data_IF_165771219680
#
_entry.id   IF_165771219680
#
_cell.length_a   1.000
_cell.length_b   1.000
_cell.length_c   1.000
_cell.angle_alpha   90.00
_cell.angle_beta   90.00
_cell.angle_gamma   90.00
#
_symmetry.space_group_name_H-M   'P 1'
#
loop_
_entity.id
_entity.type
_entity.pdbx_description
1 polymer ?
#
# COMPACT_ATOMS: atom_id res chain seq x y z
N UNK A 1 8.22 16.30 18.29
CA UNK A 1 6.93 15.04 17.32
C UNK A 1 7.13 13.97 18.17
N UNK A 2 6.02 13.86 18.06
CA UNK A 2 6.10 12.06 18.96
C UNK A 2 5.97 11.05 17.59
N UNK A 3 7.19 10.01 17.96
CA UNK A 3 6.80 8.95 16.93
C UNK A 3 5.43 7.79 17.00
N UNK A 4 4.81 7.32 16.09
CA UNK A 4 4.03 6.40 16.38
C UNK A 4 4.60 4.77 15.33
N UNK A 5 5.09 3.95 16.06
CA UNK A 5 5.46 2.64 14.97
C UNK A 5 4.80 1.55 15.16
N UNK A 6 5.08 0.74 14.81
CA UNK A 6 4.35 -0.77 15.36
C UNK A 6 3.07 -0.65 15.58
N UNK A 7 1.71 0.10 14.45
CA UNK A 7 0.65 0.34 14.49
C UNK A 7 0.33 -0.83 14.14
N UNK A 8 0.55 -1.77 12.86
CA UNK A 8 0.03 -3.02 12.71
C UNK A 8 0.80 -4.25 13.09
N UNK A 9 2.01 -4.00 13.57
CA UNK A 9 2.24 -5.08 14.21
C UNK A 9 1.56 -6.57 14.94
N UNK A 10 0.66 -6.70 14.50
CA UNK A 10 -0.55 -7.43 14.96
C UNK A 10 -1.70 -7.98 14.34
N UNK A 11 -2.00 -9.26 13.81
CA UNK A 11 -3.24 -8.93 12.97
C UNK A 11 -4.42 -8.79 13.48
N UNK A 12 -4.94 -8.12 14.71
CA UNK A 12 -6.08 -7.97 14.92
C UNK A 12 -6.31 -6.33 14.86
N UNK A 13 -4.94 -5.54 15.24
CA UNK A 13 -4.75 -4.16 14.92
C UNK A 13 -5.18 -3.91 13.41
N UNK A 14 -4.57 -5.29 12.38
CA UNK A 14 -5.23 -4.77 10.96
C UNK A 14 -6.35 -5.06 10.53
N UNK A 15 -6.84 -5.82 11.20
CA UNK A 15 -8.18 -5.77 11.42
C UNK A 15 -9.44 -4.55 11.98
N UNK A 16 -8.88 -4.15 12.61
CA UNK A 16 -9.77 -2.95 13.18
C UNK A 16 -8.96 -1.62 12.81
N UNK A 17 -7.78 -1.72 12.09
CA UNK A 17 -7.98 -0.83 10.58
C UNK A 17 -8.77 -0.95 9.89
N UNK A 18 -9.05 -1.44 8.91
CA UNK A 18 -10.02 -2.55 7.96
C UNK A 18 -11.69 -2.09 8.49
N UNK A 19 -12.15 -1.97 9.99
CA UNK A 19 -13.31 -1.68 10.48
C UNK A 19 -13.70 -2.94 10.53
N UNK A 20 -13.10 -4.43 10.92
CA UNK A 20 -13.39 -5.52 11.05
C UNK A 20 -12.79 -5.60 12.75
N UNK A 21 -13.61 -6.72 13.82
CA UNK A 21 -13.63 -7.08 14.66
C UNK A 21 -12.78 -8.16 14.97
N UNK A 22 -12.36 -8.98 13.69
CA UNK A 22 -11.59 -10.30 13.63
C UNK A 22 -10.35 -10.01 12.56
N UNK A 23 -10.18 -11.40 12.60
CA UNK A 23 -9.13 -11.24 11.19
C UNK A 23 -9.47 -12.03 9.84
N UNK A 24 -10.16 -13.08 10.68
CA UNK A 24 -11.63 -14.17 9.81
C UNK A 24 -12.14 -13.14 8.60
N UNK A 25 -12.99 -12.15 9.26
CA UNK A 25 -13.84 -10.62 8.42
C UNK A 25 -13.09 -10.24 7.78
N UNK A 26 -11.78 -10.40 7.83
CA UNK A 26 -11.15 -9.81 5.88
C UNK A 26 -11.78 -10.89 4.71
N UNK A 27 -11.94 -11.92 5.14
CA UNK A 27 -12.54 -12.54 4.09
C UNK A 27 -13.64 -12.42 3.43
N UNK A 28 -14.45 -11.49 4.16
CA UNK A 28 -15.66 -10.54 3.65
C UNK A 28 -15.35 -9.59 2.99
N UNK A 29 -14.40 -8.91 3.31
CA UNK A 29 -13.57 -8.02 2.42
C UNK A 29 -13.14 -8.60 0.73
N UNK A 30 -12.26 -9.87 0.74
CA UNK A 30 -12.00 -10.39 0.00
C UNK A 30 -13.50 -10.80 -0.92
N UNK A 31 -13.94 -11.56 -0.68
CA UNK A 31 -15.24 -11.30 -1.33
C UNK A 31 -16.14 -10.34 -1.99
N UNK A 32 -16.24 -8.74 -1.15
CA UNK A 32 -16.72 -7.83 -1.84
C UNK A 32 -15.56 -7.07 -2.91
N UNK A 33 -14.03 -7.40 -2.76
CA UNK A 33 -13.26 -7.15 -3.91
C UNK A 33 -13.35 -8.14 -5.28
N UNK A 34 -13.60 -9.46 -4.95
CA UNK A 34 -14.50 -10.59 -6.18
C UNK A 34 -15.55 -9.95 -6.59
N UNK A 35 -16.12 -9.30 -6.19
CA UNK A 35 -17.19 -8.98 -6.62
C UNK A 35 -17.32 -8.00 -7.49
N UNK A 36 -16.05 -6.76 -6.67
CA UNK A 36 -16.33 -5.57 -7.38
C UNK A 36 -15.44 -5.74 -8.83
N UNK A 37 -14.50 -6.51 -9.13
CA UNK A 37 -13.79 -7.13 -9.94
C UNK A 37 -14.98 -7.66 -11.27
N UNK A 38 -15.85 -8.40 -10.98
CA UNK A 38 -16.71 -9.00 -11.78
C UNK A 38 -18.01 -8.64 -11.44
N UNK A 39 -18.81 -8.04 -11.60
CA UNK A 39 -20.20 -7.60 -10.98
C UNK A 39 -20.95 -8.38 -11.92
N UNK A 40 -21.82 -9.27 -11.33
CA UNK A 40 -22.92 -10.63 -12.08
C UNK A 40 -23.94 -9.43 -11.88
N UNK A 41 -24.83 -9.07 -12.92
CA UNK A 41 -26.17 -8.62 -13.38
C UNK A 41 -26.80 -10.00 -13.07
N UNK A 42 -28.12 -8.87 -11.49
CA UNK A 42 -28.92 -9.50 -10.99
C UNK A 42 -29.88 -10.02 -11.86
N UNK A 43 -29.94 -11.28 -11.26
CA UNK A 43 -30.99 -12.25 -12.05
C UNK A 43 -32.16 -11.94 -12.31
N UNK A 44 -32.51 -11.50 -11.33
CA UNK A 44 -34.04 -10.40 -10.68
C UNK A 44 -34.53 -10.00 -9.59
N UNK A 45 -35.42 -9.65 -9.29
CA UNK A 45 -35.62 -8.61 -8.22
C UNK A 45 -35.49 -8.90 -7.06
N UNK A 46 -35.52 -10.45 -6.61
CA UNK A 46 -34.80 -10.87 -5.63
C UNK A 46 -33.43 -11.04 -5.26
N UNK A 47 -32.63 -11.32 -5.87
CA UNK A 47 -31.05 -11.16 -6.00
C UNK A 47 -30.92 -9.66 -6.05
N UNK A 48 -31.64 -8.16 -6.82
CA UNK A 48 -31.67 -7.31 -6.49
C UNK A 48 -31.37 -6.35 -4.92
N UNK A 49 -32.58 -7.10 -4.24
CA UNK A 49 -32.69 -6.81 -2.81
C UNK A 49 -31.18 -7.53 -2.18
N UNK A 50 -31.11 -8.76 -2.22
CA UNK A 50 -30.01 -9.34 -2.13
C UNK A 50 -28.21 -9.09 -1.80
N UNK A 51 -28.31 -8.19 -2.82
CA UNK A 51 -27.30 -7.43 -3.20
C UNK A 51 -27.29 -5.73 -3.07
N UNK A 52 -28.38 -5.33 -2.68
CA UNK A 52 -28.87 -3.90 -1.97
C UNK A 52 -27.87 -3.54 -1.37
N UNK A 53 -27.41 -4.34 -0.04
CA UNK A 53 -25.98 -3.98 0.63
C UNK A 53 -25.00 -3.46 0.25
N UNK A 54 -24.93 -4.58 -0.98
CA UNK A 54 -23.37 -3.67 -1.43
C UNK A 54 -23.24 -2.94 -2.22
N UNK A 55 -24.44 -2.61 -3.15
CA UNK A 55 -24.64 -1.29 -3.76
C UNK A 55 -24.93 -0.20 -2.92
N UNK A 56 -24.92 -0.32 -1.78
CA UNK A 56 -24.95 0.70 -0.91
C UNK A 56 -23.47 0.85 -0.29
N UNK A 57 -22.93 -0.07 -0.49
CA UNK A 57 -21.15 0.29 -0.15
C UNK A 57 -20.59 1.35 -1.13
N UNK A 58 -21.07 0.73 -2.57
CA UNK A 58 -20.91 1.57 -3.78
C UNK A 58 -21.23 3.16 -3.56
N UNK A 59 -21.73 3.76 -3.12
CA UNK A 59 -21.90 4.93 -2.82
C UNK A 59 -20.74 5.60 -2.08
N UNK A 60 -19.96 5.12 -1.43
CA UNK A 60 -19.05 5.44 -0.77
C UNK A 60 -17.36 5.08 -1.19
N UNK A 61 -17.58 4.95 -2.54
CA UNK A 61 -16.13 4.56 -3.38
C UNK A 61 -15.56 6.34 -3.73
N UNK A 62 -16.54 7.56 -4.36
CA UNK A 62 -16.15 8.84 -4.30
C UNK A 62 -15.39 9.33 -3.33
N UNK A 63 -14.55 10.09 -3.50
CA UNK A 63 -13.56 10.77 -2.23
C UNK A 63 -14.79 12.06 -2.50
N UNK A 64 -15.11 12.68 -0.96
CA UNK A 64 -15.54 13.99 -0.59
C UNK A 64 -14.14 14.91 -0.02
N UNK A 65 -14.13 15.89 -1.02
CA UNK A 65 -13.38 16.78 -1.12
C UNK A 65 -13.51 17.94 -0.35
N UNK A 66 -13.06 18.40 1.11
CA UNK A 66 -13.01 19.38 1.85
C UNK A 66 -12.43 20.78 1.37
N UNK A 67 -13.09 21.41 1.79
CA UNK A 67 -12.43 23.20 1.27
C UNK A 67 -11.18 23.39 2.45
N UNK A 68 -11.25 22.67 3.47
CA UNK A 68 -9.50 22.80 4.32
C UNK A 68 -10.13 21.38 5.79
N UNK A 69 -8.81 21.40 5.65
CA UNK A 69 -8.17 20.25 6.52
C UNK A 69 -7.33 20.27 7.58
N UNK A 70 -7.04 19.71 8.71
CA UNK A 70 -6.81 19.62 9.60
C UNK A 70 -5.03 19.67 9.33
N UNK A 71 -4.78 18.46 8.56
CA UNK A 71 -3.21 18.31 8.07
C UNK A 71 -3.04 19.91 6.83
N UNK A 72 -3.79 20.87 7.13
CA UNK A 72 -3.12 22.28 6.70
C UNK A 72 -3.09 23.19 7.69
N UNK A 73 -3.11 22.81 8.75
CA UNK A 73 -3.05 23.60 10.05
C UNK A 73 -2.01 24.39 9.88
N UNK A 74 -0.43 24.10 9.89
CA UNK A 74 0.71 24.69 10.11
C UNK A 74 1.10 24.02 8.45
N UNK A 75 2.14 25.17 7.55
CA UNK A 75 2.19 25.19 6.28
C UNK A 75 3.73 26.13 6.29
N UNK A 76 4.94 25.36 5.97
CA UNK A 76 6.19 25.40 5.76
C UNK A 76 6.71 25.33 4.06
N UNK A 77 7.05 26.09 3.88
CA UNK A 77 7.30 26.50 2.55
C UNK A 77 8.85 26.91 2.23
N UNK A 78 9.35 26.84 0.58
CA UNK A 78 10.41 27.44 0.09
C UNK A 78 11.53 27.17 1.20
N UNK A 79 12.38 28.59 1.44
CA UNK A 79 13.15 27.56 2.36
C UNK A 79 13.63 27.47 3.68
N UNK A 80 12.40 27.21 4.14
CA UNK A 80 11.97 27.10 5.50
C UNK A 80 11.55 25.86 5.54
N UNK A 81 11.08 25.00 4.43
CA UNK A 81 10.83 24.02 4.60
C UNK A 81 12.73 22.95 5.06
N UNK A 82 12.51 22.14 5.99
CA UNK A 82 14.02 21.30 6.70
C UNK A 82 13.14 20.15 7.38
N UNK A 83 13.28 19.19 6.39
CA UNK A 83 13.22 17.87 6.91
C UNK A 83 13.82 17.04 8.04
N UNK A 84 14.73 17.51 8.32
CA UNK A 84 15.62 17.50 9.81
C UNK A 84 14.97 17.64 11.11
N UNK A 85 13.69 18.34 10.91
CA UNK A 85 13.43 18.57 11.43
C UNK A 85 11.86 17.39 11.99
N UNK A 86 11.64 16.68 11.47
CA UNK A 86 10.93 15.39 11.38
C UNK A 86 11.57 14.37 11.85
N UNK A 87 11.01 13.29 13.12
CA UNK A 87 12.00 12.68 13.11
C UNK A 87 11.89 11.32 12.32
N UNK A 88 12.61 11.46 11.28
CA UNK A 88 12.45 10.41 10.31
C UNK A 88 14.01 9.37 11.13
N UNK A 89 13.45 8.16 10.76
CA UNK A 89 14.55 7.20 11.75
C UNK A 89 15.08 6.29 11.02
N UNK A 90 16.48 6.47 11.54
CA UNK A 90 17.81 5.09 10.97
C UNK A 90 17.24 3.81 11.78
N UNK A 91 16.98 2.83 10.62
CA UNK A 91 16.62 1.39 11.19
C UNK A 91 17.88 0.85 11.64
N UNK A 92 18.71 0.43 11.06
CA UNK A 92 19.73 -0.68 11.05
C UNK A 92 21.22 0.24 10.86
N UNK A 93 22.25 -0.42 11.94
CA UNK A 93 23.63 0.32 11.97
C UNK A 93 24.23 0.94 10.77
N UNK A 94 24.11 0.47 9.45
CA UNK A 94 24.39 0.47 8.34
C UNK A 94 23.94 0.95 7.11
N UNK A 95 22.59 1.35 7.90
CA UNK A 95 21.93 1.94 7.20
C UNK A 95 22.50 3.58 6.32
N UNK A 96 22.04 4.15 5.08
CA UNK A 96 23.00 5.16 4.17
C UNK A 96 22.69 6.33 5.14
N UNK A 97 20.87 6.35 5.58
CA UNK A 97 20.52 7.69 6.44
C UNK A 97 19.24 7.63 7.07
N UNK A 98 18.67 8.77 7.37
CA UNK A 98 17.17 8.53 7.70
C UNK A 98 16.52 7.89 6.74
N UNK A 99 15.29 7.16 7.05
CA UNK A 99 14.33 6.37 5.73
C UNK A 99 12.92 6.69 6.15
N UNK A 100 12.33 7.34 5.37
CA UNK A 100 10.35 7.51 5.48
C UNK A 100 9.88 6.05 4.86
N UNK A 101 9.33 5.28 6.04
CA UNK A 101 8.71 4.10 5.88
C UNK A 101 7.27 3.69 5.50
N UNK A 102 6.82 4.91 6.03
CA UNK A 102 5.30 4.99 6.35
C UNK A 102 4.68 6.26 5.11
N UNK A 103 5.07 6.78 4.07
CA UNK A 103 4.17 8.05 3.28
C UNK A 103 3.98 7.30 2.21
N UNK A 104 2.31 7.70 2.26
CA UNK A 104 1.31 7.40 0.69
C UNK A 104 1.96 8.28 -0.01
N UNK A 105 2.54 7.72 -0.62
CA UNK A 105 2.67 8.51 -2.00
C UNK A 105 1.92 8.67 -2.90
N UNK A 106 1.11 10.14 -3.28
CA UNK A 106 0.33 10.49 -4.22
C UNK A 106 0.92 11.02 -5.33
N UNK A 107 0.36 9.64 -6.57
CA UNK A 107 0.81 10.53 -7.87
C UNK A 107 -0.38 11.04 -8.77
N UNK A 108 -0.66 11.22 -10.15
CA UNK A 108 -1.49 11.44 -11.17
C UNK A 108 -0.69 11.33 -12.23
N UNK A 109 -0.80 10.59 -13.38
CA UNK A 109 -0.37 10.23 -15.07
C UNK A 109 -0.90 11.49 -15.84
N UNK A 110 -0.47 11.64 -17.21
CA UNK A 110 -0.90 12.46 -17.79
C UNK A 110 -2.43 12.56 -17.91
N UNK A 111 -2.86 11.32 -18.35
CA UNK A 111 -3.61 10.68 -19.64
C UNK A 111 -4.97 10.50 -18.38
N UNK A 112 -5.44 10.37 -17.07
CA UNK A 112 -6.17 9.38 -16.06
C UNK A 112 -6.24 10.97 -14.78
N UNK A 113 -7.87 10.72 -15.34
CA UNK A 113 -8.00 11.45 -13.80
C UNK A 113 -7.70 10.95 -12.59
N UNK A 114 -7.45 9.36 -12.40
CA UNK A 114 -7.55 8.83 -10.84
C UNK A 114 -5.81 9.22 -10.55
N UNK A 115 -5.43 9.23 -9.12
CA UNK A 115 -4.62 9.23 -8.45
C UNK A 115 -3.92 7.95 -8.29
N UNK A 116 -3.05 7.68 -8.26
CA UNK A 116 -2.20 6.32 -7.44
C UNK A 116 -1.62 6.67 -5.93
N UNK A 117 -2.08 5.81 -5.30
CA UNK A 117 -1.56 5.90 -3.63
C UNK A 117 -0.16 4.64 -3.53
N UNK A 118 0.82 4.86 -3.48
CA UNK A 118 1.52 3.77 -2.99
C UNK A 118 2.79 3.86 -2.06
N UNK A 119 3.32 3.14 -1.46
CA UNK A 119 3.92 3.40 -0.25
C UNK A 119 5.52 2.71 -0.42
N UNK A 120 6.55 3.82 -1.04
CA UNK A 120 7.87 3.48 -1.44
C UNK A 120 8.90 4.04 -0.42
N UNK A 121 10.01 3.61 -0.22
CA UNK A 121 10.91 4.31 1.07
C UNK A 121 11.47 5.16 0.37
N UNK A 122 11.24 6.06 1.64
CA UNK A 122 12.25 7.61 1.14
C UNK A 122 13.39 8.14 1.58
N UNK A 123 14.43 7.61 1.48
CA UNK A 123 16.13 8.10 1.63
C UNK A 123 16.32 9.97 1.98
N UNK A 124 16.56 10.45 3.15
CA UNK A 124 16.71 11.78 3.12
C UNK A 124 18.01 12.29 2.94
N UNK A 125 18.65 12.99 1.95
CA UNK A 125 19.65 13.40 1.36
C UNK A 125 19.94 14.54 1.51
N UNK A 126 18.96 15.67 1.89
CA UNK A 126 19.37 16.89 2.10
C UNK A 126 18.17 17.90 2.76
N UNK A 127 18.14 18.47 3.03
CA UNK A 127 17.52 19.68 4.06
C UNK A 127 15.93 19.34 3.46
N UNK A 128 15.58 19.52 1.76
CA UNK A 128 14.26 19.23 1.69
C UNK A 128 14.36 18.38 0.46
N UNK A 129 15.56 17.08 0.39
CA UNK A 129 15.39 16.42 -0.80
C UNK A 129 15.47 14.80 -0.33
N UNK A 130 14.33 13.70 -0.72
CA UNK A 130 14.11 12.67 -0.30
C UNK A 130 14.33 11.74 -1.87
N UNK A 131 15.33 10.90 -1.74
CA UNK A 131 14.91 9.77 -3.14
C UNK A 131 13.55 8.88 -2.86
N UNK A 132 13.12 8.63 -4.10
CA UNK A 132 11.76 8.25 -4.73
C UNK A 132 11.68 6.57 -4.90
N UNK A 133 12.36 5.81 -4.40
CA UNK A 133 12.77 4.16 -4.65
C UNK A 133 11.22 4.02 -5.00
N UNK A 134 10.79 3.80 -6.03
CA UNK A 134 9.48 3.01 -6.75
C UNK A 134 10.35 2.07 -7.43
N UNK A 135 9.79 0.93 -8.13
CA UNK A 135 9.91 0.01 -8.50
C UNK A 135 9.44 0.27 -9.95
N UNK A 136 9.91 -0.17 -11.15
CA UNK A 136 9.58 0.79 -12.48
C UNK A 136 8.31 -0.09 -12.75
N UNK A 137 7.39 -1.05 -12.61
CA UNK A 137 5.91 -1.58 -12.50
C UNK A 137 5.12 -1.26 -11.81
N UNK A 138 5.81 -0.15 -10.55
CA UNK A 138 4.68 0.37 -9.51
C UNK A 138 3.73 1.46 -10.17
N UNK A 139 2.94 1.97 -10.18
CA UNK A 139 2.23 3.21 -10.37
C UNK A 139 2.65 4.18 -10.14
N UNK A 140 3.27 5.03 -9.40
CA UNK A 140 4.00 5.77 -9.55
C UNK A 140 5.30 6.53 -10.29
N UNK A 141 5.54 5.35 -10.36
CA UNK A 141 6.70 4.97 -11.60
C UNK A 141 6.66 5.41 -13.11
N UNK A 142 5.43 4.57 -12.93
CA UNK A 142 4.31 4.57 -14.47
C UNK A 142 3.83 6.03 -15.10
N UNK A 143 3.15 6.68 -13.64
CA UNK A 143 2.44 8.04 -14.14
C UNK A 143 4.32 8.65 -14.65
N UNK A 144 5.27 8.81 -13.28
CA UNK A 144 6.26 9.45 -13.65
C UNK A 144 6.54 9.23 -15.25
N UNK A 145 7.14 8.34 -15.85
CA UNK A 145 7.52 7.73 -17.03
C UNK A 145 6.94 8.41 -18.25
N UNK A 146 4.96 8.32 -17.73
CA UNK A 146 3.84 9.03 -18.60
C UNK A 146 4.45 9.70 -18.55
N UNK A 147 4.38 11.17 -17.61
CA UNK A 147 4.24 12.15 -17.96
C UNK A 147 5.79 12.95 -18.08
N UNK A 148 6.72 12.56 -18.44
CA UNK A 148 8.16 12.91 -18.93
C UNK A 148 7.66 12.35 -20.09
N UNK A 149 7.15 11.40 -20.57
CA UNK A 149 6.93 11.78 -22.40
C UNK A 149 5.79 12.43 -22.47
N UNK A 150 4.69 12.67 -22.09
CA UNK A 150 3.45 13.57 -22.52
C UNK A 150 4.38 14.91 -22.31
N UNK A 151 5.26 15.53 -21.09
CA UNK A 151 5.40 16.73 -21.22
C UNK A 151 7.04 17.11 -20.89
N UNK A 152 7.69 16.96 -21.89
CA UNK A 152 9.37 16.71 -21.85
C UNK A 152 9.52 18.42 -20.72
N UNK A 153 10.20 17.96 -19.80
CA UNK A 153 11.32 19.43 -18.81
C UNK A 153 10.19 19.94 -17.76
N UNK A 154 8.81 19.08 -18.19
CA UNK A 154 8.44 19.66 -16.98
C UNK A 154 8.30 18.70 -15.94
N UNK A 155 8.31 19.68 -14.37
CA UNK A 155 8.42 19.00 -12.98
C UNK A 155 7.11 17.81 -13.27
N UNK A 156 7.14 16.87 -12.46
CA UNK A 156 6.31 15.91 -11.86
C UNK A 156 5.63 16.45 -10.69
N UNK A 157 4.45 16.51 -10.50
CA UNK A 157 3.92 16.96 -8.83
C UNK A 157 3.71 15.47 -8.28
N UNK A 158 4.38 15.72 -7.08
CA UNK A 158 4.18 14.61 -5.87
C UNK A 158 3.91 14.86 -4.84
N UNK A 159 3.24 14.63 -3.88
CA UNK A 159 2.64 14.36 -2.70
C UNK A 159 2.72 12.84 -1.67
N UNK A 160 2.92 13.31 -0.22
CA UNK A 160 3.23 12.28 0.14
C UNK A 160 2.84 12.27 1.46
N UNK A 161 1.91 11.65 2.14
CA UNK A 161 0.78 11.55 3.40
C UNK A 161 1.49 10.70 3.91
N UNK A 162 1.58 11.35 5.30
CA UNK A 162 2.21 10.71 6.49
C UNK A 162 1.09 10.62 7.62
N UNK A 163 0.80 9.63 8.59
CA UNK A 163 -0.12 9.23 9.75
C UNK A 163 -1.55 9.77 9.05
N UNK A 164 -2.16 9.14 7.72
CA UNK A 164 -3.28 9.00 7.14
C UNK A 164 -4.29 8.51 7.92
N UNK A 165 -5.32 7.84 8.16
CA UNK A 165 -6.62 7.66 8.60
C UNK A 165 -5.78 5.88 8.40
N UNK A 166 -6.52 4.94 9.20
CA UNK A 166 -5.78 3.53 8.83
C UNK A 166 -6.61 2.50 7.72
N UNK A 167 -7.51 3.12 7.36
CA UNK A 167 -8.47 2.40 5.89
C UNK A 167 -7.66 3.00 5.22
N UNK A 168 -7.29 4.08 4.90
CA UNK A 168 -6.28 4.76 3.70
C UNK A 168 -4.94 4.17 3.53
N UNK A 169 -4.42 3.97 4.90
CA UNK A 169 -3.18 3.55 4.92
C UNK A 169 -3.23 1.48 3.99
N UNK A 170 -4.31 1.12 4.69
CA UNK A 170 -4.18 -0.03 4.24
C UNK A 170 -4.85 -0.30 3.15
N UNK A 171 -6.06 0.75 2.72
CA UNK A 171 -6.36 0.68 1.06
C UNK A 171 -4.74 0.62 -0.05
N UNK A 172 -3.58 1.51 0.54
CA UNK A 172 -3.05 1.55 -0.37
C UNK A 172 -1.92 0.50 -0.28
N UNK A 173 -1.93 -0.72 0.61
CA UNK A 173 -1.17 -1.80 0.32
C UNK A 173 -1.87 -2.78 -0.04
N UNK A 174 -2.93 -2.47 -0.19
CA UNK A 174 -4.00 -4.00 -1.23
C UNK A 174 -3.82 -3.59 -2.24
N UNK A 175 -3.75 -4.60 -3.30
CA UNK A 175 -3.54 -4.47 -4.35
C UNK A 175 -4.94 -4.57 -5.09
N UNK A 176 -5.40 -3.57 -4.97
CA UNK A 176 -6.59 -3.35 -6.24
C UNK A 176 -6.79 -3.21 -7.25
N UNK A 177 -7.80 -3.49 -7.93
CA UNK A 177 -8.24 -3.58 -9.49
C UNK A 177 -7.27 -2.07 -10.15
N UNK A 178 -7.02 -2.09 -11.04
CA UNK A 178 -6.64 -0.57 -12.05
C UNK A 178 -7.63 0.18 -11.97
N UNK A 179 -9.00 -0.35 -12.02
CA UNK A 179 -10.22 0.41 -12.08
C UNK A 179 -10.81 0.69 -11.24
N UNK A 180 -10.25 0.76 -9.68
CA UNK A 180 -10.62 1.09 -8.64
C UNK A 180 -9.52 1.82 -7.86
N UNK A 181 -9.95 3.35 -7.75
CA UNK A 181 -8.66 4.45 -6.48
C UNK A 181 -8.60 3.43 -5.28
N UNK A 182 -7.23 3.56 -5.18
CA UNK A 182 -7.27 3.05 -2.79
C UNK A 182 -7.97 3.63 -2.21
N UNK A 183 -8.31 5.28 -2.42
CA UNK A 183 -9.45 6.29 -2.26
C UNK A 183 -10.43 5.39 -2.21
N UNK A 184 -11.10 5.14 -2.97
CA UNK A 184 -12.33 4.41 -3.18
C UNK A 184 -12.41 3.04 -2.27
N UNK A 185 -11.64 2.14 -2.44
CA UNK A 185 -11.29 1.36 -1.25
C UNK A 185 -11.14 1.32 -0.10
N UNK A 186 -10.84 2.60 0.11
CA UNK A 186 -10.24 2.95 1.68
C UNK A 186 -11.87 3.24 2.24
N UNK A 187 -12.88 3.94 1.58
CA UNK A 187 -14.20 4.27 1.56
C UNK A 187 -14.91 3.24 1.67
N UNK A 188 -14.74 2.24 0.68
CA UNK A 188 -15.26 0.83 1.26
C UNK A 188 -15.01 0.17 2.54
N UNK A 189 -13.88 0.02 2.87
CA UNK A 189 -13.24 -0.60 4.08
C UNK A 189 -13.84 0.53 5.58
N UNK A 190 -13.45 1.42 5.34
CA UNK A 190 -14.48 2.58 6.33
C UNK A 190 -15.60 2.32 6.33
N UNK A 191 -16.50 2.54 5.38
CA UNK A 191 -18.10 2.31 4.95
C UNK A 191 -18.19 4.01 5.34
N UNK A 192 -17.63 4.70 4.78
CA UNK A 192 -17.95 6.54 4.38
C UNK A 192 -17.06 6.59 3.36
N UNK A 193 -17.38 7.85 2.65
CA UNK A 193 -16.01 8.33 1.69
C UNK A 193 -15.08 8.98 2.31
N UNK A 194 -13.89 8.53 1.92
CA UNK A 194 -12.74 9.44 2.23
C UNK A 194 -12.44 10.66 2.29
N UNK A 195 -12.40 11.10 3.25
CA UNK A 195 -12.32 12.51 2.81
C UNK A 195 -10.74 13.17 2.85
N UNK A 196 -10.91 14.18 1.13
CA UNK A 196 -9.43 14.13 1.06
C UNK A 196 -9.51 15.58 1.25
N UNK A 197 -8.20 16.76 0.22
CA UNK A 197 -7.82 17.71 0.62
C UNK A 197 -7.10 18.36 -0.55
N UNK A 198 -7.27 18.79 -1.44
CA UNK A 198 -6.09 19.74 -2.50
C UNK A 198 -5.03 19.75 -2.06
N UNK A 199 -3.97 19.80 -2.35
CA UNK A 199 -2.30 19.94 -2.08
C UNK A 199 -2.05 21.53 -2.36
N UNK A 200 -1.60 22.34 -1.19
CA UNK A 200 -1.72 23.36 -1.86
C UNK A 200 -1.17 23.75 -2.97
N UNK A 201 0.17 23.19 -3.56
CA UNK A 201 1.27 23.42 -4.60
C UNK A 201 0.68 22.90 -5.46
N UNK A 202 0.22 22.17 -5.64
CA UNK A 202 -0.23 21.21 -6.93
C UNK A 202 -2.13 20.67 -6.50
N UNK A 203 -2.37 20.09 -8.15
CA UNK A 203 -3.93 19.53 -8.00
C UNK A 203 -3.95 18.09 -7.44
N UNK A 204 -3.42 17.31 -6.71
CA UNK A 204 -3.10 16.05 -6.01
C UNK A 204 -4.20 16.29 -4.53
N UNK A 205 -4.95 15.32 -4.28
CA UNK A 205 -5.74 15.13 -3.37
C UNK A 205 -4.53 14.36 -2.42
N UNK A 206 -4.90 14.60 -0.92
CA UNK A 206 -4.40 13.91 0.36
C UNK A 206 -5.52 13.52 0.67
N UNK A 207 -4.77 12.57 1.99
CA UNK A 207 -6.27 12.74 3.27
C UNK A 207 -6.22 14.03 3.91
N UNK A 208 -7.45 14.09 4.40
CA UNK A 208 -7.40 15.61 5.08
C UNK A 208 -7.09 15.39 6.62
N UNK A 209 -7.14 14.26 6.68
CA UNK A 209 -6.86 13.97 8.29
C UNK A 209 -5.23 13.47 8.53
N UNK A 210 -4.56 13.58 7.58
CA UNK A 210 -3.19 13.10 7.42
C UNK A 210 -2.11 13.99 8.89
N UNK A 211 -1.26 13.70 9.21
CA UNK A 211 -0.72 14.51 10.62
C UNK A 211 0.42 15.26 9.96
N UNK A 212 0.98 14.82 8.63
CA UNK A 212 1.86 15.30 8.05
C UNK A 212 1.82 15.29 6.56
N UNK A 213 1.70 16.34 5.45
CA UNK A 213 1.76 16.17 4.08
C UNK A 213 3.14 16.94 3.27
N UNK A 214 4.06 15.79 2.58
CA UNK A 214 5.14 16.85 1.69
C UNK A 214 4.86 16.60 0.81
N UNK A 215 4.53 17.87 0.34
CA UNK A 215 4.20 18.29 -1.38
C UNK A 215 5.77 18.73 -2.13
N UNK A 216 5.61 18.77 -3.54
CA UNK A 216 6.99 18.96 -4.11
C UNK A 216 6.85 18.48 -5.56
N UNK A 217 7.59 17.90 -6.41
CA UNK A 217 8.19 17.45 -7.63
C UNK A 217 8.87 16.48 -7.56
N UNK A 218 9.17 15.83 -8.70
CA UNK A 218 10.48 15.12 -9.28
C UNK A 218 10.30 15.55 -10.48
N UNK A 219 12.39 16.62 -10.38
CA UNK A 219 13.09 16.83 -11.81
C UNK A 219 13.37 15.67 -12.58
N UNK A 220 12.99 15.77 -13.86
CA UNK A 220 13.10 14.65 -14.88
C UNK A 220 14.84 14.97 -15.10
N UNK A 221 15.46 13.43 -14.90
CA UNK A 221 17.07 13.53 -14.60
C UNK A 221 17.64 13.50 -13.83
N UNK A 222 17.07 14.47 -12.40
CA UNK A 222 17.95 14.04 -11.46
C UNK A 222 17.68 12.65 -10.29
N UNK A 223 18.75 12.57 -10.37
CA UNK A 223 18.79 10.70 -9.75
C UNK A 223 19.49 10.96 -8.48
N UNK A 224 19.44 10.12 -7.80
CA UNK A 224 20.37 10.15 -6.32
C UNK A 224 20.55 8.60 -6.31
N UNK A 225 21.80 7.91 -5.63
CA UNK A 225 22.12 6.55 -5.08
C UNK A 225 21.39 6.22 -3.97
N UNK A 226 20.71 5.61 -3.81
CA UNK A 226 19.90 5.11 -2.59
C UNK A 226 20.51 3.59 -1.94
N UNK A 227 20.16 4.24 -0.55
CA UNK A 227 20.70 2.76 0.10
C UNK A 227 22.54 2.79 0.54
N UNK A 228 23.07 1.83 1.31
CA UNK A 228 22.86 0.21 1.12
C UNK A 228 21.34 0.73 2.39
N UNK A 229 20.50 -0.33 2.80
CA UNK A 229 19.67 -0.42 3.79
C UNK A 229 18.84 -1.77 3.79
N UNK A 230 18.86 -2.25 5.07
CA UNK A 230 17.96 -3.23 5.52
C UNK A 230 16.96 -3.81 4.87
N UNK A 231 16.46 -4.89 4.45
CA UNK A 231 14.89 -5.46 4.24
C UNK A 231 14.48 -6.31 4.86
N UNK A 232 13.17 -6.33 4.36
CA UNK A 232 12.43 -7.52 4.90
C UNK A 232 12.87 -9.27 4.45
N UNK A 233 14.13 -9.58 3.72
CA UNK A 233 15.06 -10.63 3.88
C UNK A 233 15.72 -10.75 5.03
N UNK A 234 16.21 -9.90 5.76
CA UNK A 234 17.14 -9.45 6.54
C UNK A 234 18.66 -9.20 6.12
N UNK A 235 18.80 -8.93 5.04
CA UNK A 235 19.71 -8.35 4.70
C UNK A 235 20.19 -6.97 4.00
N UNK A 236 20.81 -6.16 4.06
CA UNK A 236 21.26 -5.20 2.90
C UNK A 236 21.28 -5.24 1.45
N UNK A 237 20.31 -4.59 1.02
CA UNK A 237 20.42 -4.32 -0.01
C UNK A 237 21.33 -3.65 -1.07
N UNK A 238 21.74 -3.58 -1.99
CA UNK A 238 23.11 -2.90 -2.74
C UNK A 238 22.29 -1.24 -3.38
N UNK A 239 23.60 -0.65 -3.31
CA UNK A 239 23.19 0.75 -3.99
C UNK A 239 22.66 0.54 -5.00
N UNK A 240 21.54 1.58 -5.19
CA UNK A 240 20.99 1.80 -6.32
C UNK A 240 20.11 3.30 -7.36
N UNK A 241 20.16 3.57 -8.10
CA UNK A 241 19.98 5.27 -8.47
C UNK A 241 18.00 5.21 -8.95
N UNK A 242 17.75 6.25 -8.10
CA UNK A 242 16.82 6.23 -8.27
C UNK A 242 15.99 7.94 -8.16
N UNK A 243 14.82 8.13 -8.49
CA UNK A 243 14.46 10.14 -8.66
C UNK A 243 14.58 10.50 -7.15
N UNK A 244 14.77 12.03 -7.54
CA UNK A 244 14.92 12.81 -6.20
C UNK A 244 13.93 13.63 -6.33
N UNK A 245 13.13 13.33 -4.81
CA UNK A 245 11.56 14.04 -4.39
C UNK A 245 12.37 15.44 -4.10
N UNK A 246 11.83 16.79 -4.95
CA UNK A 246 12.13 17.84 -3.94
C UNK A 246 10.74 18.13 -3.17
N UNK A 247 10.88 18.40 -2.24
CA UNK A 247 10.00 18.78 -1.18
C UNK A 247 10.46 20.32 -1.19
N UNK A 248 8.96 21.36 -1.42
CA UNK A 248 8.78 22.48 -1.47
C UNK A 248 8.41 22.89 -0.47
N UNK A 249 6.81 22.35 0.08
CA UNK A 249 5.94 22.37 0.95
C UNK A 249 5.84 21.41 2.17
N UNK A 250 6.01 21.36 3.48
CA UNK A 250 5.57 20.77 4.29
C UNK A 250 3.84 21.04 5.33
N UNK A 251 3.13 20.41 5.04
CA UNK A 251 1.69 21.15 6.14
C UNK A 251 1.81 19.83 7.02
N UNK A 252 1.11 20.61 7.89
CA UNK A 252 0.80 19.58 9.21
C UNK A 252 0.16 19.99 9.91
N UNK A 253 -0.94 19.15 11.08
CA UNK A 253 -1.34 19.65 12.40
C UNK A 253 -0.66 20.33 13.10
N UNK A 254 -1.23 20.95 14.24
CA UNK A 254 -0.86 21.89 15.66
C UNK A 254 -0.14 20.44 16.40
N UNK A 255 -0.48 19.30 16.26
CA UNK A 255 0.20 18.50 17.31
C UNK A 255 0.49 17.37 16.78
N UNK A 256 1.40 17.34 15.44
CA UNK A 256 1.31 16.01 14.34
C UNK A 256 1.96 14.97 15.60
N UNK A 257 1.81 13.93 14.91
CA UNK A 257 2.58 12.49 14.88
C UNK A 257 2.73 12.12 13.76
N UNK A 258 4.51 11.73 13.88
CA UNK A 258 5.51 11.17 13.02
C UNK A 258 5.09 9.70 12.65
N UNK A 259 4.13 8.69 11.72
CA UNK A 259 4.19 7.61 11.79
C UNK A 259 4.92 7.05 10.82
N UNK A 260 5.54 6.25 11.19
CA UNK A 260 6.71 5.13 11.10
C UNK A 260 7.32 3.92 11.32
N UNK A 261 7.72 3.02 10.64
CA UNK A 261 7.98 1.89 10.58
C UNK A 261 9.43 1.54 10.50
N UNK A 262 9.95 -0.04 10.56
CA UNK A 262 10.95 -0.69 9.99
C UNK A 262 10.80 -2.03 9.39
N UNK A 263 11.80 -2.43 8.46
CA UNK A 263 11.91 -3.48 7.63
C UNK A 263 13.34 -4.58 8.07
N UNK A 264 13.34 -5.55 8.22
CA UNK A 264 14.50 -6.34 8.57
C UNK A 264 14.16 -7.73 8.77
N UNK A 265 14.76 -8.58 9.64
CA UNK A 265 14.49 -10.22 9.48
C UNK A 265 13.37 -10.30 9.78
N UNK A 266 12.56 -11.17 9.52
CA UNK A 266 10.74 -10.98 10.07
C UNK A 266 10.93 -11.91 11.42
N UNK A 267 10.21 -12.14 12.29
CA UNK A 267 8.46 -11.08 12.26
C UNK A 267 8.98 -9.46 12.29
N UNK A 268 8.12 -8.67 11.45
CA UNK A 268 8.23 -7.30 11.18
C UNK A 268 7.13 -7.06 10.79
N UNK A 269 6.51 -5.71 11.01
CA UNK A 269 5.14 -4.99 10.72
C UNK A 269 4.44 -5.56 9.34
N UNK A 270 5.37 -4.99 8.67
CA UNK A 270 4.87 -5.49 6.88
C UNK A 270 4.73 -6.75 6.68
N UNK A 271 5.13 -7.77 7.14
CA UNK A 271 5.34 -9.09 7.48
C UNK A 271 3.45 -9.94 7.87
N UNK A 272 3.81 -8.72 9.22
CA UNK A 272 2.38 -9.18 9.65
C UNK A 272 1.14 -8.69 8.89
N UNK A 273 1.35 -7.48 7.98
CA UNK A 273 0.14 -7.16 7.28
C UNK A 273 0.43 -7.97 6.57
N UNK A 274 0.97 -8.54 5.84
CA UNK A 274 1.65 -9.59 4.77
C UNK A 274 0.43 -11.22 5.32
N UNK A 275 0.56 -11.49 6.47
CA UNK A 275 0.05 -12.45 7.33
C UNK A 275 -1.98 -12.09 7.23
N UNK A 276 -1.98 -10.81 7.73
CA UNK A 276 -3.64 -10.17 7.81
C UNK A 276 -3.99 -10.17 6.10
N UNK A 277 -3.14 -9.38 5.07
CA UNK A 277 -3.60 -9.70 4.38
C UNK A 277 -4.13 -10.93 3.21
N UNK A 278 -3.34 -11.94 3.70
CA UNK A 278 -3.45 -13.06 3.28
C UNK A 278 -4.97 -13.79 2.86
N UNK A 279 -6.13 -13.41 3.80
CA UNK A 279 -7.50 -14.19 4.51
C UNK A 279 -8.03 -13.28 3.34
N UNK A 280 -7.68 -11.48 2.65
CA UNK A 280 -8.64 -11.06 1.86
C UNK A 280 -8.34 -11.79 0.39
N UNK A 281 -7.43 -12.11 -0.04
CA UNK A 281 -7.13 -13.19 -1.13
C UNK A 281 -7.62 -14.34 -1.17
N UNK A 282 -7.55 -15.27 0.09
CA UNK A 282 -8.25 -16.70 -0.32
C UNK A 282 -9.64 -16.82 -0.87
N UNK A 283 -10.59 -15.98 -0.55
CA UNK A 283 -11.85 -15.82 -1.42
C UNK A 283 -11.79 -15.18 -2.66
N UNK A 284 -11.00 -14.43 -3.04
CA UNK A 284 -10.44 -14.59 -4.80
C UNK A 284 -10.34 -15.41 -5.63
N UNK A 285 -9.16 -15.97 -4.79
CA UNK A 285 -8.54 -17.48 -5.47
C UNK A 285 -9.24 -18.73 -5.60
N UNK A 286 -10.36 -18.97 -4.04
CA UNK A 286 -11.50 -19.85 -4.10
C UNK A 286 -12.42 -19.41 -5.21
N UNK A 287 -12.88 -18.05 -5.75
CA UNK A 287 -13.39 -18.03 -6.79
C UNK A 287 -12.43 -18.39 -8.41
N UNK A 288 -11.60 -18.38 -8.51
CA UNK A 288 -10.86 -19.06 -9.85
C UNK A 288 -10.73 -20.27 -9.46
N UNK A 289 -10.44 -20.89 -8.22
CA UNK A 289 -9.80 -22.09 -8.44
C UNK A 289 -11.09 -22.88 -6.63
N UNK A 290 -11.94 -23.11 -7.31
CA UNK A 290 -13.33 -23.59 -5.92
C UNK A 290 -12.27 -24.92 -4.95
N UNK A 291 -11.31 -25.29 -5.21
CA UNK A 291 -10.61 -26.89 -4.97
C UNK A 291 -9.65 -25.98 -3.95
N UNK A 292 -8.82 -24.76 -3.83
CA UNK A 292 -8.19 -24.22 -2.97
C UNK A 292 -8.91 -24.34 -0.96
N UNK A 293 -8.67 -24.70 -0.16
CA UNK A 293 -9.28 -24.66 1.18
C UNK A 293 -8.40 -23.46 1.75
N UNK A 294 -7.27 -23.09 1.56
CA UNK A 294 -6.48 -22.32 2.07
C UNK A 294 -4.78 -22.13 1.41
N UNK A 295 -4.70 -20.77 2.05
CA UNK A 295 -3.51 -19.75 1.07
C UNK A 295 -2.79 -19.11 1.83
N UNK A 296 -1.69 -19.46 1.59
CA UNK A 296 -0.86 -18.19 2.52
C UNK A 296 0.80 -17.94 1.76
N UNK A 297 0.54 -16.70 1.37
CA UNK A 297 2.35 -15.80 0.87
C UNK A 297 2.87 -16.43 1.62
N UNK A 298 4.53 -15.96 0.81
CA UNK A 298 6.07 -16.30 1.06
C UNK A 298 6.06 -15.55 2.63
N UNK A 299 5.50 -14.29 3.07
CA UNK A 299 5.32 -13.79 4.03
C UNK A 299 5.00 -14.31 5.42
N UNK A 300 3.87 -14.93 4.80
CA UNK A 300 3.17 -15.57 5.92
C UNK A 300 4.02 -16.57 6.79
N UNK A 301 4.73 -17.62 5.37
CA UNK A 301 5.60 -18.57 5.71
C UNK A 301 6.78 -18.70 6.89
N UNK A 302 7.19 -16.85 6.65
CA UNK A 302 8.33 -17.17 8.09
C UNK A 302 8.11 -16.20 9.43
N UNK A 303 6.67 -16.30 9.07
CA UNK A 303 6.06 -15.60 10.56
C UNK A 303 5.44 -17.04 11.44
N UNK A 304 5.08 -17.71 10.44
CA UNK A 304 4.63 -19.11 11.55
C UNK A 304 5.68 -20.24 11.55
N UNK A 305 6.98 -19.69 11.40
CA UNK A 305 7.90 -21.07 11.81
C UNK A 305 8.85 -20.68 12.44
N UNK A 306 8.36 -20.24 14.12
CA UNK A 306 9.21 -19.63 15.31
C UNK A 306 10.66 -20.97 15.62
N UNK A 307 11.60 -21.20 14.40
CA UNK A 307 13.04 -21.66 15.50
C UNK A 307 12.85 -23.41 15.28
N UNK A 308 13.86 -23.87 14.92
CA UNK A 308 14.35 -24.90 15.02
C UNK A 308 14.19 -26.29 14.10
N UNK A 309 14.40 -27.26 13.84
CA UNK A 309 14.30 -28.65 13.27
C UNK A 309 13.59 -29.40 13.37
N UNK A 310 13.04 -30.07 12.32
CA UNK A 310 12.39 -31.48 11.94
C UNK A 310 10.65 -31.18 12.40
N UNK A 311 10.12 -32.06 11.11
CA UNK A 311 8.72 -32.22 11.33
C UNK A 311 7.81 -31.56 11.09
N UNK A 312 7.55 -30.57 10.43
CA UNK A 312 6.57 -30.07 9.16
C UNK A 312 6.36 -30.78 7.62
N UNK A 313 5.88 -31.54 7.80
CA UNK A 313 6.01 -32.16 6.22
C UNK A 313 5.25 -30.99 5.26
N UNK A 314 6.36 -30.04 4.77
CA UNK A 314 5.34 -29.42 3.54
C UNK A 314 5.33 -30.30 2.73
N UNK A 315 4.08 -30.69 1.56
CA UNK A 315 4.36 -31.07 0.51
C UNK A 315 4.86 -30.60 -0.26
N UNK A 316 6.07 -30.86 -0.74
CA UNK A 316 6.81 -30.52 -1.82
C UNK A 316 6.17 -31.12 -3.33
N UNK A 317 5.12 -30.84 -3.62
CA UNK A 317 4.06 -31.43 -4.59
C UNK A 317 4.96 -30.87 -5.94
N UNK A 318 5.86 -31.63 -6.18
CA UNK A 318 6.23 -31.60 -8.64
C UNK A 318 4.84 -32.21 -8.25
N UNK A 319 3.54 -31.13 -9.31
CA UNK A 319 2.67 -31.80 -9.87
C UNK A 319 3.28 -32.13 -11.62
N UNK A 320 3.23 -33.14 -11.37
CA UNK A 320 3.38 -33.90 -12.66
C UNK A 320 2.04 -33.85 -12.98
N UNK A 321 1.84 -33.63 -14.28
CA UNK A 321 0.67 -34.27 -14.62
C UNK A 321 1.25 -34.21 -16.20
N UNK A 322 1.70 -35.18 -16.93
CA UNK A 322 1.24 -35.78 -18.44
C UNK A 322 0.29 -36.67 -19.08
N UNK A 323 -0.57 -36.71 -19.65
CA UNK A 323 -0.19 -36.72 -21.02
C UNK A 323 -0.80 -36.21 -21.79
N UNK A 324 -2.08 -34.79 -21.51
CA UNK A 324 -3.01 -34.30 -22.35
C UNK A 324 -3.02 -33.20 -22.38
N UNK A 325 -3.03 -33.16 -21.43
CA UNK A 325 -4.32 -30.96 -21.05
C UNK A 325 -3.19 -30.19 -19.94
N UNK A 326 -2.08 -29.23 -19.91
CA UNK A 326 -1.65 -28.54 -19.15
C UNK A 326 -1.95 -27.88 -18.26
N UNK A 327 -1.55 -27.12 -16.96
CA UNK A 327 -1.85 -26.11 -16.41
C UNK A 327 -0.64 -25.54 -16.18
N UNK A 328 -0.04 -24.33 -16.55
CA UNK A 328 1.25 -23.97 -15.90
C UNK A 328 0.82 -22.29 -15.59
N UNK A 329 1.35 -22.24 -13.82
CA UNK A 329 1.37 -21.40 -13.09
C UNK A 329 2.50 -20.10 -12.91
N UNK A 330 2.16 -19.45 -13.49
CA UNK A 330 4.19 -18.55 -13.29
C UNK A 330 3.95 -17.75 -12.40
N UNK A 331 4.99 -17.86 -11.40
CA UNK A 331 5.51 -17.15 -10.42
C UNK A 331 5.21 -18.36 -9.00
N UNK A 332 6.53 -18.01 -7.64
CA UNK A 332 6.21 -19.17 -6.95
C UNK A 332 4.66 -19.25 -6.11
N UNK A 333 3.81 -19.92 -6.56
CA UNK A 333 2.07 -19.75 -5.24
C UNK A 333 2.73 -20.79 -4.75
N UNK A 334 2.67 -21.22 -3.24
CA UNK A 334 2.67 -22.48 -2.56
C UNK A 334 1.03 -22.30 -1.91
N UNK A 335 0.58 -23.43 -2.30
CA UNK A 335 -1.04 -24.16 -2.08
C UNK A 335 -1.08 -24.79 -1.03
N UNK A 336 -1.45 -24.77 -0.16
CA UNK A 336 -1.41 -25.24 1.17
C UNK A 336 -2.08 -26.99 1.74
N UNK A 337 -3.59 -26.76 0.63
CA UNK A 337 -4.26 -27.58 0.52
C UNK A 337 -5.09 -27.62 -0.22
N UNK A 338 -4.93 -28.52 -1.54
CA UNK A 338 -5.78 -28.89 -2.51
C UNK A 338 -6.99 -30.11 -1.70
N UNK A 339 -8.42 -29.68 -1.67
CA UNK A 339 -9.30 -30.74 -1.59
C UNK A 339 -9.52 -31.56 -2.61
N UNK A 340 -8.82 -33.29 -1.85
CA UNK A 340 -9.12 -34.71 -2.64
C UNK A 340 -9.93 -34.68 -3.67
N UNK A 341 -9.85 -34.54 -5.02
CA UNK A 341 -10.62 -34.97 -6.11
C UNK A 341 -10.39 -36.20 -6.14
N UNK A 342 -10.98 -37.05 -5.12
CA UNK A 342 -11.40 -38.38 -5.63
C UNK A 342 -13.36 -38.59 -5.65
N UNK A 343 -13.88 -38.41 -6.80
CA UNK A 343 -14.68 -39.41 -7.44
C UNK A 343 -15.17 -38.91 -8.58
#
# INVERSE_FOLDING_TARGET
MPVLCNLFGTPRRVALGMGQEDVSSLREVGKLLAFLKEPEPPKGFRDLFDKLPQFKQVLNMPTKRLRGAPCQQKIIQGDDVDLNKIPIMTCWPEDAAPLITWGLTVTRGPHKERQNLGIYRQQLIGKNKLIMRWLSHRGGALDFQEWCAARPGERFPVSVALGADPATILGAVTPVPDTLSEYAFAGLLRGTKTEVVKCVSNDLEVPASAEIVLEGYIEAGEMAPEGPYGDHTGYYNEVDSFPVFTVTHITQREDAIYHSTYTGRPPDEPAVLGVALNEVFVPILQKQFPEIVDFLSAAGRVLLSPGGGDHEKTVRGTCQARNDGRLVVPAPVYVHQVRDCLR
#
